data_IF_792413780257
#
_entry.id   IF_792413780257
#
_cell.length_a   1.000
_cell.length_b   1.000
_cell.length_c   1.000
_cell.angle_alpha   90.00
_cell.angle_beta   90.00
_cell.angle_gamma   90.00
#
_symmetry.space_group_name_H-M   'P 1'
#
loop_
_entity.id
_entity.type
_entity.pdbx_description
1 polymer ?
#
# COMPACT_ATOMS: atom_id res chain seq x y z
N UNK A 1 -20.67 -21.85 -49.60
CA UNK A 1 -20.36 -22.46 -48.38
C UNK A 1 -19.06 -21.52 -47.37
N UNK A 2 -19.30 -21.00 -45.89
CA UNK A 2 -18.91 -20.27 -44.95
C UNK A 2 -17.75 -21.38 -44.41
N UNK A 3 -16.60 -20.84 -44.70
CA UNK A 3 -15.56 -20.84 -43.80
C UNK A 3 -15.33 -20.51 -42.50
N UNK A 4 -15.31 -20.97 -41.46
CA UNK A 4 -15.21 -20.37 -40.05
C UNK A 4 -13.66 -20.15 -40.22
N UNK A 5 -13.27 -18.85 -39.17
CA UNK A 5 -12.00 -18.12 -39.35
C UNK A 5 -11.79 -18.83 -37.56
N UNK A 6 -11.06 -19.69 -37.23
CA UNK A 6 -10.43 -19.76 -35.64
C UNK A 6 -9.90 -18.57 -35.13
N UNK A 7 -10.33 -18.37 -33.56
CA UNK A 7 -9.49 -17.53 -32.47
C UNK A 7 -8.42 -17.75 -32.44
N UNK A 8 -7.91 -16.82 -31.93
CA UNK A 8 -6.35 -16.47 -31.01
C UNK A 8 -5.32 -16.61 -31.76
N UNK A 9 -4.47 -15.71 -31.52
CA UNK A 9 -3.28 -15.45 -30.73
C UNK A 9 -2.51 -13.89 -30.70
N UNK A 10 -2.54 -13.52 -29.29
CA UNK A 10 -1.91 -12.10 -29.62
C UNK A 10 -0.33 -13.10 -29.27
N UNK A 11 0.77 -12.28 -30.21
CA UNK A 11 1.80 -12.64 -29.52
C UNK A 11 3.16 -10.94 -29.56
N UNK A 12 3.21 -11.55 -28.11
CA UNK A 12 4.28 -10.53 -28.11
C UNK A 12 5.81 -11.23 -27.67
N UNK A 13 7.02 -11.25 -28.92
CA UNK A 13 7.98 -11.44 -28.69
C UNK A 13 8.94 -10.45 -28.10
N UNK A 14 9.18 -11.87 -27.45
CA UNK A 14 10.77 -11.25 -26.11
C UNK A 14 11.40 -11.18 -26.97
N UNK A 15 12.01 -9.97 -27.68
CA UNK A 15 13.20 -9.82 -28.84
C UNK A 15 14.13 -9.35 -26.99
N UNK A 16 15.53 -9.90 -26.16
CA UNK A 16 16.70 -10.04 -25.69
C UNK A 16 16.85 -11.56 -24.58
N UNK A 17 17.55 -12.01 -26.04
CA UNK A 17 18.08 -13.60 -25.39
C UNK A 17 19.31 -12.98 -25.05
N UNK A 18 19.71 -13.61 -23.60
CA UNK A 18 21.46 -12.99 -23.57
C UNK A 18 21.39 -11.76 -22.46
N UNK A 19 21.51 -11.48 -21.01
CA UNK A 19 22.02 -10.68 -19.96
C UNK A 19 21.53 -10.48 -19.02
N UNK A 20 21.93 -10.62 -17.73
CA UNK A 20 21.76 -10.25 -16.28
C UNK A 20 22.01 -8.65 -16.58
N UNK A 21 20.63 -8.09 -16.78
CA UNK A 21 20.20 -6.91 -16.73
C UNK A 21 19.11 -6.83 -15.75
N UNK A 22 19.22 -6.21 -14.49
CA UNK A 22 18.63 -6.33 -13.54
C UNK A 22 17.32 -4.64 -14.58
N UNK A 23 16.79 -4.83 -15.58
CA UNK A 23 15.38 -3.93 -15.51
C UNK A 23 14.75 -4.45 -14.69
N UNK A 24 14.54 -3.77 -13.66
CA UNK A 24 13.23 -3.63 -12.72
C UNK A 24 12.68 -2.96 -14.03
N UNK A 25 11.52 -3.61 -13.94
CA UNK A 25 10.79 -3.34 -14.87
C UNK A 25 9.98 -1.93 -14.74
N UNK A 26 10.40 -0.35 -15.44
CA UNK A 26 10.37 0.25 -15.05
C UNK A 26 8.94 0.62 -15.72
N UNK A 27 8.19 0.57 -14.15
CA UNK A 27 6.78 0.89 -14.28
C UNK A 27 5.70 1.98 -14.70
N UNK A 28 5.37 2.02 -15.93
CA UNK A 28 4.82 3.53 -16.62
C UNK A 28 4.31 4.39 -15.12
N UNK A 29 3.76 3.57 -14.87
CA UNK A 29 2.15 4.00 -13.98
C UNK A 29 3.13 4.31 -12.26
N UNK A 30 4.13 3.31 -12.08
CA UNK A 30 5.18 4.01 -11.19
C UNK A 30 5.65 5.50 -11.22
N UNK A 31 6.30 5.74 -12.51
CA UNK A 31 6.86 7.03 -13.01
C UNK A 31 5.80 7.81 -12.94
N UNK A 32 4.36 7.72 -13.50
CA UNK A 32 4.04 8.85 -13.34
C UNK A 32 2.83 8.94 -12.39
N UNK A 33 3.38 8.72 -10.97
CA UNK A 33 2.52 8.41 -9.44
C UNK A 33 3.20 9.44 -9.13
N UNK A 34 2.00 9.91 -7.80
CA UNK A 34 2.70 10.41 -6.59
C UNK A 34 3.07 9.80 -5.89
N UNK A 35 4.00 9.79 -4.77
CA UNK A 35 4.62 9.53 -3.88
C UNK A 35 4.48 9.43 -2.33
N UNK A 36 3.93 9.18 -1.44
CA UNK A 36 3.46 9.24 -0.27
C UNK A 36 4.76 8.77 0.50
N UNK A 37 5.26 8.94 1.71
CA UNK A 37 6.01 8.97 2.40
C UNK A 37 5.61 8.07 3.76
N UNK A 38 5.52 6.72 4.01
CA UNK A 38 4.56 6.33 5.03
C UNK A 38 6.11 6.07 6.25
N UNK A 39 5.36 6.66 7.06
CA UNK A 39 6.14 6.30 8.48
C UNK A 39 5.60 5.47 9.56
N UNK A 40 6.40 4.20 9.50
CA UNK A 40 6.33 3.24 11.07
C UNK A 40 7.59 3.37 11.72
N UNK A 41 6.94 3.97 12.94
CA UNK A 41 8.36 3.47 13.59
C UNK A 41 9.89 4.58 13.23
N UNK A 42 10.66 3.75 13.16
CA UNK A 42 11.87 4.27 12.53
C UNK A 42 12.32 3.90 10.57
N UNK A 43 11.54 3.07 10.11
CA UNK A 43 11.28 3.00 8.61
C UNK A 43 10.26 3.54 7.79
N UNK A 44 10.82 3.94 6.94
CA UNK A 44 10.12 5.16 5.95
C UNK A 44 9.50 3.85 4.91
N UNK A 45 8.27 3.89 4.31
CA UNK A 45 7.96 3.05 3.34
C UNK A 45 7.29 4.18 2.20
N UNK A 46 7.95 3.89 0.83
CA UNK A 46 7.54 4.41 -0.46
C UNK A 46 5.91 3.81 -0.67
N UNK A 47 4.82 4.36 -0.47
CA UNK A 47 3.61 4.22 -1.37
C UNK A 47 3.41 4.78 -2.70
N UNK A 48 3.22 4.57 -3.90
CA UNK A 48 3.05 5.10 -4.89
C UNK A 48 1.12 4.97 -5.12
N UNK A 49 0.83 5.88 -5.66
CA UNK A 49 -0.62 6.26 -5.70
C UNK A 49 -1.01 7.33 -7.09
N UNK A 50 -2.19 7.38 -7.45
CA UNK A 50 -2.54 8.00 -8.49
C UNK A 50 -4.41 8.15 -8.76
N UNK A 51 -4.99 9.29 -9.89
CA UNK A 51 -6.35 9.52 -9.82
C UNK A 51 -6.34 9.28 -10.76
N UNK A 52 -5.54 8.85 -11.90
CA UNK A 52 -5.78 8.86 -13.35
C UNK A 52 -5.93 7.11 -13.96
N UNK A 53 -6.53 6.57 -14.79
CA UNK A 53 -6.43 5.96 -15.58
C UNK A 53 -5.29 5.70 -16.70
N UNK A 54 -4.62 5.10 -17.14
CA UNK A 54 -2.76 5.54 -17.47
C UNK A 54 -2.73 5.91 -18.01
N UNK A 55 -3.98 6.98 -19.22
CA UNK A 55 -3.28 7.74 -20.55
C UNK A 55 -3.85 9.44 -20.60
N UNK A 56 -5.03 9.47 -19.41
CA UNK A 56 -5.73 11.02 -19.25
C UNK A 56 -5.24 11.72 -18.30
N UNK A 57 -4.21 12.64 -19.01
CA UNK A 57 -3.73 13.72 -18.13
C UNK A 57 -4.29 14.88 -18.64
N UNK A 58 -5.47 15.72 -18.58
CA UNK A 58 -5.82 16.84 -19.41
C UNK A 58 -5.08 17.76 -18.76
N UNK A 59 -3.82 18.31 -18.98
CA UNK A 59 -2.95 19.29 -18.85
C UNK A 59 -3.45 20.32 -18.04
N UNK A 60 -4.86 21.02 -18.22
CA UNK A 60 -5.42 22.02 -17.71
C UNK A 60 -6.59 21.70 -16.91
N UNK A 61 -6.94 20.67 -16.15
CA UNK A 61 -7.40 20.48 -14.98
C UNK A 61 -6.77 19.64 -13.85
N UNK A 62 -5.92 20.50 -13.31
CA UNK A 62 -5.20 20.01 -12.05
C UNK A 62 -5.87 19.92 -10.99
N UNK A 63 -6.24 20.97 -11.24
CA UNK A 63 -7.35 22.07 -10.25
C UNK A 63 -8.76 21.06 -9.99
N UNK A 64 -9.02 19.98 -10.44
CA UNK A 64 -10.12 19.15 -10.67
C UNK A 64 -9.00 17.28 -9.62
N UNK A 65 -8.02 17.62 -9.67
CA UNK A 65 -8.04 15.99 -9.00
C UNK A 65 -7.93 16.03 -7.48
N UNK A 66 -7.88 14.74 -6.73
CA UNK A 66 -8.17 14.50 -6.09
C UNK A 66 -6.73 14.30 -5.28
N UNK A 67 -7.24 15.35 -4.12
CA UNK A 67 -5.65 15.73 -3.16
C UNK A 67 -5.22 14.83 -1.87
N UNK A 68 -4.73 14.16 -1.39
CA UNK A 68 -4.23 13.00 -0.38
C UNK A 68 -3.85 14.12 0.90
N UNK A 69 -4.46 13.90 2.03
CA UNK A 69 -3.65 15.10 3.31
C UNK A 69 -2.18 14.11 4.01
N UNK A 70 -2.92 12.64 4.01
CA UNK A 70 -1.89 11.75 4.90
C UNK A 70 -2.51 10.38 4.88
N UNK A 71 -1.76 9.35 5.02
CA UNK A 71 -2.28 8.28 5.20
C UNK A 71 -1.65 7.68 6.11
N UNK A 72 -2.00 6.80 7.30
CA UNK A 72 -1.92 6.13 8.45
C UNK A 72 -1.72 4.23 8.56
N UNK A 73 -1.10 3.80 9.08
CA UNK A 73 -1.51 2.53 9.80
C UNK A 73 -2.26 2.42 11.06
N UNK A 74 -3.36 1.37 10.92
CA UNK A 74 -3.55 0.97 12.38
C UNK A 74 -3.81 -0.14 12.54
N UNK A 75 -2.58 -0.75 13.50
CA UNK A 75 -2.15 -1.91 13.93
C UNK A 75 -3.52 -2.59 14.16
N UNK A 76 -4.46 -2.75 15.28
CA UNK A 76 -5.18 -2.65 15.71
C UNK A 76 -6.18 -3.33 15.20
N UNK A 77 -6.59 -2.51 13.79
CA UNK A 77 -7.64 -2.97 12.98
C UNK A 77 -7.27 -3.25 11.43
N UNK A 78 -5.78 -3.38 11.25
CA UNK A 78 -5.20 -4.48 10.32
C UNK A 78 -4.89 -3.63 8.90
N UNK A 79 -5.34 -2.16 8.95
CA UNK A 79 -5.60 -1.41 8.41
C UNK A 79 -5.04 -0.31 7.85
N UNK A 80 -4.61 0.12 6.44
CA UNK A 80 -3.97 1.42 6.21
C UNK A 80 -5.43 2.83 6.07
N UNK A 81 -5.56 3.26 6.50
CA UNK A 81 -6.01 4.75 6.61
C UNK A 81 -5.39 5.83 6.38
N UNK A 82 -6.69 6.24 4.79
CA UNK A 82 -6.17 7.45 3.94
C UNK A 82 -7.17 8.66 4.36
N UNK A 83 -6.43 9.24 4.71
CA UNK A 83 -7.58 11.14 4.59
C UNK A 83 -7.39 12.03 3.66
N UNK A 84 -8.54 12.12 2.99
CA UNK A 84 -8.18 13.09 1.52
C UNK A 84 -8.46 14.50 2.41
N UNK A 85 -7.85 15.57 1.44
CA UNK A 85 -7.65 17.00 1.60
C UNK A 85 -9.40 17.16 0.78
N UNK A 86 -9.31 17.15 -0.31
CA UNK A 86 -10.48 17.40 -1.41
C UNK A 86 -10.70 15.88 -2.46
N UNK A 87 -11.92 16.03 -3.06
CA UNK A 87 -12.07 15.29 -3.96
C UNK A 87 -13.31 15.81 -4.77
N UNK A 88 -12.85 16.35 -5.57
CA UNK A 88 -13.72 17.28 -6.63
C UNK A 88 -15.01 16.84 -7.16
N UNK A 89 -14.14 15.62 -8.27
CA UNK A 89 -15.41 14.38 -8.85
C UNK A 89 -14.97 13.02 -8.88
N UNK A 90 -16.02 12.26 -9.04
CA UNK A 90 -15.91 10.87 -8.36
C UNK A 90 -14.48 10.32 -9.53
N UNK A 91 -13.51 9.51 -9.09
CA UNK A 91 -12.40 9.46 -9.92
C UNK A 91 -11.73 8.25 -9.37
N UNK A 92 -10.85 7.73 -10.14
CA UNK A 92 -10.32 6.06 -9.50
C UNK A 92 -9.13 6.26 -9.32
N UNK A 93 -8.87 6.15 -7.78
CA UNK A 93 -7.75 5.81 -6.93
C UNK A 93 -7.25 4.74 -7.26
N UNK A 94 -5.74 4.67 -7.49
CA UNK A 94 -4.85 3.44 -7.21
C UNK A 94 -3.53 3.80 -5.94
N UNK A 95 -3.37 2.61 -5.71
CA UNK A 95 -2.19 2.38 -4.93
C UNK A 95 -1.12 1.50 -4.98
N UNK A 96 -0.24 1.32 -4.91
CA UNK A 96 0.84 0.59 -4.62
C UNK A 96 1.41 0.22 -3.34
N UNK A 97 0.80 -0.98 -2.86
CA UNK A 97 1.13 -1.48 -1.36
C UNK A 97 1.93 -2.38 -1.08
N UNK A 98 2.89 -1.98 -0.78
CA UNK A 98 4.33 -2.96 -0.06
C UNK A 98 3.71 -4.31 0.44
N UNK A 99 4.08 -5.16 0.20
CA UNK A 99 3.59 -6.81 0.70
C UNK A 99 4.06 -6.78 2.43
N UNK A 100 5.61 -6.24 2.55
CA UNK A 100 5.74 -5.79 3.97
C UNK A 100 4.98 -4.74 4.83
N UNK A 101 3.99 -3.80 4.10
CA UNK A 101 2.70 -3.14 4.53
C UNK A 101 1.90 -3.75 5.32
N UNK A 102 1.31 -3.64 4.30
CA UNK A 102 0.12 -4.55 4.55
C UNK A 102 -0.05 -5.79 3.42
N UNK A 103 -0.89 -7.11 4.35
CA UNK A 103 -1.28 -8.01 3.40
C UNK A 103 -2.57 -9.07 3.69
N UNK A 104 -3.43 -9.54 3.18
CA UNK A 104 -4.30 -10.23 3.41
C UNK A 104 -4.61 -11.58 2.85
N UNK A 105 -4.94 -12.41 3.54
CA UNK A 105 -4.96 -13.98 3.66
C UNK A 105 -5.72 -14.07 2.10
N UNK A 106 -5.39 -14.80 1.65
CA UNK A 106 -6.08 -15.34 0.04
C UNK A 106 -5.92 -13.98 -0.67
N UNK A 107 -5.27 -13.02 -0.90
CA UNK A 107 -5.45 -11.58 -1.53
C UNK A 107 -6.72 -10.96 -1.14
N UNK A 108 -7.28 -11.20 -0.25
CA UNK A 108 -8.65 -10.45 0.43
C UNK A 108 -8.70 -9.09 1.15
N UNK A 109 -8.58 -8.34 0.29
CA UNK A 109 -8.88 -7.10 1.34
C UNK A 109 -10.04 -6.51 1.42
N UNK A 110 -10.46 -5.95 2.49
CA UNK A 110 -11.62 -5.48 2.75
C UNK A 110 -11.58 -3.67 2.58
N UNK A 111 -12.21 -3.20 1.65
CA UNK A 111 -11.94 -1.65 1.49
C UNK A 111 -13.67 -0.86 1.82
N UNK A 112 -13.27 0.19 2.64
CA UNK A 112 -14.36 0.95 3.12
C UNK A 112 -13.79 2.37 2.67
N UNK A 113 -15.04 3.00 2.73
CA UNK A 113 -14.72 4.42 2.03
C UNK A 113 -15.95 4.99 2.43
N UNK A 114 -15.66 6.18 3.47
CA UNK A 114 -16.49 6.99 4.17
C UNK A 114 -17.22 6.35 5.12
N UNK A 115 -17.09 4.66 5.90
CA UNK A 115 -17.64 3.44 6.52
C UNK A 115 -18.68 2.85 5.35
N UNK A 116 -18.47 2.79 4.22
CA UNK A 116 -19.41 2.02 3.11
C UNK A 116 -18.43 1.37 2.44
N UNK A 117 -18.92 -0.21 2.70
CA UNK A 117 -18.37 -1.14 1.95
C UNK A 117 -17.73 -0.88 0.43
N UNK A 118 -17.03 -1.16 -0.10
CA UNK A 118 -16.38 -0.79 -1.62
C UNK A 118 -15.92 -2.18 -2.69
N UNK A 119 -16.25 -2.03 -3.39
CA UNK A 119 -15.13 -3.18 -4.22
C UNK A 119 -13.90 -1.89 -5.09
N UNK A 120 -12.94 -3.23 -5.32
CA UNK A 120 -11.67 -2.62 -5.80
C UNK A 120 -10.78 -4.00 -6.81
N UNK A 121 -10.79 -3.52 -7.46
CA UNK A 121 -9.53 -4.09 -8.54
C UNK A 121 -7.95 -4.85 -7.77
N UNK A 122 -7.59 -5.66 -8.01
CA UNK A 122 -6.35 -6.16 -7.36
C UNK A 122 -5.28 -6.79 -8.24
N UNK A 123 -3.97 -5.72 -8.46
CA UNK A 123 -2.96 -6.07 -9.53
C UNK A 123 -2.07 -6.89 -9.02
N UNK A 124 -1.57 -8.16 -9.11
CA UNK A 124 -0.51 -9.02 -8.25
C UNK A 124 1.05 -8.68 -8.89
N UNK A 125 2.41 -7.76 -7.99
CA UNK A 125 3.35 -7.96 -8.76
C UNK A 125 4.05 -8.33 -7.85
N UNK A 126 5.80 -9.03 -7.86
CA UNK A 126 6.66 -9.95 -7.18
C UNK A 126 6.16 -9.41 -5.74
N UNK A 127 6.49 -8.37 -5.58
CA UNK A 127 7.19 -7.97 -4.13
C UNK A 127 5.89 -7.18 -3.28
N UNK A 128 4.61 -6.41 -4.02
CA UNK A 128 3.94 -5.55 -4.22
C UNK A 128 2.53 -5.91 -4.76
N UNK A 129 1.34 -5.06 -4.19
CA UNK A 129 0.07 -5.49 -4.73
C UNK A 129 -0.10 -4.17 -5.01
N UNK A 130 -1.01 -3.47 -6.33
CA UNK A 130 -1.55 -2.25 -7.14
C UNK A 130 -3.29 -2.46 -6.39
N UNK A 131 -3.83 -1.94 -5.56
CA UNK A 131 -5.05 -2.02 -5.56
C UNK A 131 -5.67 -0.51 -6.06
N UNK A 132 -7.02 -0.59 -7.12
CA UNK A 132 -7.37 0.04 -7.98
C UNK A 132 -8.93 0.44 -7.65
N UNK A 133 -9.68 1.20 -7.09
CA UNK A 133 -10.84 1.74 -6.67
C UNK A 133 -11.63 3.01 -7.36
N UNK A 134 -12.58 2.97 -7.26
CA UNK A 134 -13.65 4.26 -7.62
C UNK A 134 -13.81 5.11 -6.40
N UNK A 135 -13.33 6.62 -6.09
CA UNK A 135 -13.66 7.32 -4.77
C UNK A 135 -14.74 8.45 -5.55
N UNK A 136 -15.90 8.36 -4.83
CA UNK A 136 -16.79 9.01 -4.86
C UNK A 136 -16.26 10.62 -4.61
N UNK A 137 -17.03 11.64 -5.28
CA UNK A 137 -17.08 13.11 -4.77
C UNK A 137 -17.35 13.26 -3.44
N UNK A 138 -16.43 14.34 -2.67
CA UNK A 138 -16.17 14.83 -1.46
C UNK A 138 -15.99 13.69 -1.26
N UNK A 139 -15.45 12.53 -0.99
CA UNK A 139 -15.07 11.45 0.03
C UNK A 139 -13.79 12.07 0.96
N UNK A 140 -14.09 11.82 2.24
CA UNK A 140 -13.05 12.13 2.85
C UNK A 140 -12.09 11.04 4.03
N UNK A 141 -12.68 9.65 3.90
CA UNK A 141 -11.89 8.58 4.80
C UNK A 141 -11.92 7.32 3.56
N UNK A 142 -10.67 6.77 3.65
CA UNK A 142 -10.80 5.54 2.71
C UNK A 142 -9.69 4.89 4.01
N UNK A 143 -10.62 3.61 3.72
CA UNK A 143 -9.61 2.48 4.76
C UNK A 143 -9.85 1.08 4.07
N UNK A 144 -8.35 0.85 4.05
CA UNK A 144 -7.23 -0.64 3.06
C UNK A 144 -7.28 -1.69 4.53
N UNK A 145 -8.46 -2.76 4.72
CA UNK A 145 -8.49 -3.86 5.58
C UNK A 145 -7.47 -4.97 4.91
N UNK A 146 -6.78 -5.10 5.84
CA UNK A 146 -6.09 -6.83 5.27
C UNK A 146 -6.50 -7.66 6.57
N UNK A 147 -5.12 -9.00 6.67
CA UNK A 147 -4.85 -9.56 7.72
C UNK A 147 -3.96 -9.21 8.53
N UNK A 148 -3.20 -8.59 8.18
CA UNK A 148 -1.57 -8.40 8.38
C UNK A 148 -1.51 -7.11 7.97
N UNK A 149 -1.02 -5.97 8.97
CA UNK A 149 -0.50 -4.84 8.48
C UNK A 149 1.12 -4.99 9.04
N UNK A 150 2.38 -4.37 9.09
CA UNK A 150 3.22 -4.04 9.33
C UNK A 150 3.05 -3.18 11.03
N UNK A 151 3.26 -3.71 12.29
CA UNK A 151 3.20 -3.95 13.54
C UNK A 151 4.17 -1.74 13.71
N UNK A 152 2.92 -1.07 14.43
CA UNK A 152 4.35 0.19 15.19
C UNK A 152 5.36 -0.49 16.52
N UNK A 153 6.04 -1.02 16.64
CA UNK A 153 6.78 -1.51 17.43
C UNK A 153 7.65 -0.49 18.17
N UNK A 154 7.60 1.03 17.65
CA UNK A 154 8.57 1.76 17.69
C UNK A 154 8.84 3.34 18.93
N UNK A 155 8.66 2.50 20.11
CA UNK A 155 9.13 2.97 21.35
C UNK A 155 8.93 2.34 22.35
N UNK A 156 7.54 1.89 22.55
CA UNK A 156 7.57 1.05 23.95
C UNK A 156 8.26 -0.40 24.46
N UNK A 157 8.27 -1.26 22.87
CA UNK A 157 9.56 -2.12 23.16
C UNK A 157 10.51 -2.03 23.55
N UNK A 158 11.44 -0.89 23.13
CA UNK A 158 12.45 -0.31 24.02
C UNK A 158 12.75 -0.24 25.25
N UNK A 159 11.20 0.55 25.75
CA UNK A 159 11.50 0.95 27.14
C UNK A 159 10.83 -0.14 28.28
N UNK A 160 10.31 -1.32 27.84
CA UNK A 160 9.51 -2.46 28.24
C UNK A 160 10.74 -3.37 28.37
N UNK A 161 12.04 -3.36 27.21
CA UNK A 161 12.79 -4.31 27.70
C UNK A 161 14.23 -3.64 28.29
N UNK A 162 13.87 -2.20 28.13
CA UNK A 162 15.26 -1.69 29.07
C UNK A 162 14.73 -2.08 30.66
N UNK A 163 13.11 -1.17 31.16
CA UNK A 163 12.73 -1.71 32.50
C UNK A 163 12.98 -3.15 32.61
N UNK A 164 12.85 -4.20 32.03
CA UNK A 164 12.89 -5.45 31.60
C UNK A 164 14.64 -5.85 32.37
N UNK A 165 15.64 -5.05 31.76
CA UNK A 165 16.80 -5.30 31.91
C UNK A 165 17.39 -4.80 32.99
N UNK A 166 17.17 -3.70 33.37
CA UNK A 166 17.25 -3.15 35.18
C UNK A 166 16.52 -4.09 35.91
N UNK A 167 15.62 -4.64 36.17
CA UNK A 167 14.66 -5.59 36.59
C UNK A 167 15.48 -6.11 37.26
N UNK A 168 15.83 -7.31 36.10
CA UNK A 168 16.41 -8.70 36.05
C UNK A 168 18.43 -8.00 36.64
N UNK A 169 18.58 -7.29 36.48
CA UNK A 169 19.82 -6.83 37.69
C UNK A 169 19.77 -6.89 38.49
N UNK A 170 18.58 -5.80 39.22
CA UNK A 170 17.97 -5.86 40.49
C UNK A 170 18.10 -6.74 41.30
N UNK A 171 17.38 -7.48 40.48
CA UNK A 171 16.51 -9.03 40.98
C UNK A 171 18.00 -10.18 41.54
N UNK A 172 18.83 -10.35 40.36
CA UNK A 172 20.02 -11.12 40.39
C UNK A 172 20.57 -10.78 41.48
N UNK A 173 21.20 -9.16 41.58
CA UNK A 173 21.81 -8.57 42.84
C UNK A 173 21.35 -8.70 44.18
N UNK A 174 19.99 -8.75 43.77
CA UNK A 174 19.55 -8.67 45.44
C UNK A 174 19.48 -10.32 46.11
N UNK A 175 19.55 -11.33 45.17
CA UNK A 175 18.91 -12.76 45.58
C UNK A 175 20.63 -13.10 46.05
N UNK A 176 21.69 -12.69 45.38
CA UNK A 176 23.30 -12.79 46.09
C UNK A 176 23.39 -12.51 47.37
N UNK A 177 22.53 -11.30 47.79
CA UNK A 177 22.86 -11.46 49.41
C UNK A 177 22.06 -11.80 50.06
N UNK A 178 21.55 -13.44 49.63
CA UNK A 178 20.47 -14.46 50.77
C UNK A 178 21.06 -15.94 50.58
N UNK A 179 22.34 -16.21 49.61
CA UNK A 179 22.89 -17.29 49.53
C UNK A 179 24.34 -17.15 50.43
#
# INVERSE_FOLDING_TARGET
>A
MLALIPTSTAFGSHIFDDRDVFAQYLDIAQLSSEKYLLKIDEKTYDIYYGYHGSFEVDIKKIDELPKLAYMNINPDRKSIEITMESVPSNSVLWLRLPIEVISAENEQYRLVIDGIDTKYDLTKFPNQYALGMIIPKDTKYIEIIGTRVVPEFGTFSGVILGISFIGIIYFVRNVHFWV
#
